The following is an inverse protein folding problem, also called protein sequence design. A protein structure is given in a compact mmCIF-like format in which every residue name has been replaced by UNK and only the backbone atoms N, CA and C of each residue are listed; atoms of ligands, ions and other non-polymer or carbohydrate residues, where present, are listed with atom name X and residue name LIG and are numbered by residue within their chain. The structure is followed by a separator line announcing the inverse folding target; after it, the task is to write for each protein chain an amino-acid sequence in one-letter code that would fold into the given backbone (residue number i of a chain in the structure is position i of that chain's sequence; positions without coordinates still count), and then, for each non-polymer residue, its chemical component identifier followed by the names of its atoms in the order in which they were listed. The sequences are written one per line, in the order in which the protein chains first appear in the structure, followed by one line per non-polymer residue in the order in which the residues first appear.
data_IF_568812075805
#
_entry.id   IF_568812075805
#
_cell.length_a   1.000
_cell.length_b   1.000
_cell.length_c   1.000
_cell.angle_alpha   90.00
_cell.angle_beta   90.00
_cell.angle_gamma   90.00
#
_symmetry.space_group_name_H-M   'P 1'
#
loop_
_entity.id
_entity.type
_entity.pdbx_description
1 polymer ?
#
# COMPACT_ATOMS: atom_id res chain seq x y z
N UNK A 1 -68.88 -19.76 22.72
CA UNK A 1 -68.05 -18.57 22.24
C UNK A 1 -66.75 -18.14 22.52
N UNK A 2 -66.43 -18.39 20.85
CA UNK A 2 -64.83 -17.98 21.01
C UNK A 2 -64.54 -16.90 20.83
N UNK A 3 -63.56 -15.93 21.43
CA UNK A 3 -63.22 -14.58 21.46
C UNK A 3 -63.21 -14.02 19.75
N UNK A 4 -63.33 -13.05 19.77
CA UNK A 4 -63.00 -12.70 18.58
C UNK A 4 -61.67 -11.94 17.71
N UNK A 5 -61.37 -12.22 16.23
CA UNK A 5 -60.03 -12.12 16.09
C UNK A 5 -60.01 -10.48 15.95
N UNK A 6 -58.74 -9.89 16.02
CA UNK A 6 -58.44 -8.36 15.97
C UNK A 6 -58.10 -8.33 14.58
N UNK A 7 -58.18 -6.63 14.14
CA UNK A 7 -58.30 -6.28 12.58
C UNK A 7 -56.84 -6.09 12.19
N UNK A 8 -56.57 -6.73 10.92
CA UNK A 8 -55.30 -6.56 9.94
C UNK A 8 -55.51 -4.87 9.63
N UNK A 9 -54.23 -4.51 10.33
CA UNK A 9 -53.25 -3.29 10.38
C UNK A 9 -52.18 -3.87 8.75
N UNK A 10 -53.11 -3.08 7.67
CA UNK A 10 -52.39 -2.77 6.56
C UNK A 10 -50.38 -2.10 6.71
N UNK A 11 -49.45 -2.34 6.66
CA UNK A 11 -48.41 -1.82 6.65
C UNK A 11 -47.90 -1.47 5.31
N UNK A 12 -48.14 0.00 5.03
CA UNK A 12 -47.32 0.34 3.95
C UNK A 12 -46.44 0.59 3.94
N UNK A 13 -45.46 -0.40 2.85
CA UNK A 13 -44.40 -0.28 2.58
C UNK A 13 -43.91 0.78 1.81
N UNK A 14 -43.08 1.98 1.67
CA UNK A 14 -42.34 2.87 1.39
C UNK A 14 -41.80 2.03 0.63
N UNK A 15 -41.43 1.80 -0.83
CA UNK A 15 -40.56 1.76 -1.51
C UNK A 15 -39.21 2.68 -1.30
N UNK A 16 -37.87 2.22 -1.97
CA UNK A 16 -36.85 3.45 -1.80
C UNK A 16 -37.07 4.25 -2.86
N UNK A 17 -36.45 5.51 -2.10
CA UNK A 17 -36.64 6.97 -2.94
C UNK A 17 -35.55 6.57 -3.89
N UNK A 18 -36.01 7.28 -5.16
CA UNK A 18 -34.77 6.75 -6.72
C UNK A 18 -34.01 8.04 -6.67
N UNK A 19 -33.18 8.38 -5.28
CA UNK A 19 -32.09 9.44 -4.75
C UNK A 19 -30.79 8.67 -4.97
N UNK A 20 -30.64 7.22 -4.85
CA UNK A 20 -29.19 6.54 -4.66
C UNK A 20 -28.90 5.93 -5.56
N UNK A 21 -29.76 6.24 -7.25
CA UNK A 21 -29.39 5.60 -8.22
C UNK A 21 -28.63 6.32 -9.40
N UNK A 22 -28.43 7.85 -8.72
CA UNK A 22 -27.28 8.48 -9.52
C UNK A 22 -26.21 8.75 -9.62
N UNK A 23 -25.35 8.04 -8.47
CA UNK A 23 -24.35 8.10 -8.28
C UNK A 23 -23.39 6.95 -8.98
N UNK A 24 -24.24 5.48 -8.91
CA UNK A 24 -23.11 4.50 -9.65
C UNK A 24 -23.23 4.17 -11.11
N UNK A 25 -23.45 5.59 -11.70
CA UNK A 25 -23.20 5.35 -13.63
C UNK A 25 -22.07 6.27 -14.30
N UNK A 26 -21.16 7.01 -13.26
CA UNK A 26 -19.68 7.63 -13.64
C UNK A 26 -18.77 6.83 -13.57
N UNK A 27 -18.37 5.39 -13.12
CA UNK A 27 -17.51 5.15 -12.74
C UNK A 27 -17.01 3.42 -13.61
N UNK A 28 -17.72 3.63 -14.62
CA UNK A 28 -17.48 2.16 -15.87
C UNK A 28 -16.71 3.04 -17.09
N UNK A 29 -15.68 3.26 -16.74
CA UNK A 29 -14.99 3.96 -17.82
C UNK A 29 -13.59 2.26 -18.02
N UNK A 30 -13.16 2.50 -19.06
CA UNK A 30 -12.52 1.12 -19.65
C UNK A 30 -11.59 0.76 -18.78
N UNK A 31 -12.07 -0.19 -17.80
CA UNK A 31 -10.57 -1.31 -16.96
C UNK A 31 -10.68 -2.40 -18.35
N UNK A 32 -11.32 -3.11 -19.22
CA UNK A 32 -10.79 -4.07 -20.28
C UNK A 32 -9.66 -3.42 -20.88
N UNK A 33 -8.94 -2.32 -21.11
CA UNK A 33 -7.78 -2.17 -21.59
C UNK A 33 -6.35 -2.01 -20.70
N UNK A 34 -6.69 -2.04 -19.73
CA UNK A 34 -5.47 -2.33 -18.78
C UNK A 34 -5.14 -3.83 -18.61
N UNK A 35 -5.17 -4.73 -18.97
CA UNK A 35 -5.07 -5.67 -18.74
C UNK A 35 -4.57 -6.44 -20.02
N UNK A 36 -5.07 -5.92 -21.41
CA UNK A 36 -4.55 -6.16 -22.71
C UNK A 36 -3.18 -5.18 -22.34
N UNK A 37 -3.31 -4.02 -22.61
CA UNK A 37 -2.18 -3.22 -22.36
C UNK A 37 -1.04 -3.23 -21.87
N UNK A 38 -1.15 -4.06 -20.58
CA UNK A 38 0.24 -5.18 -20.09
C UNK A 38 0.79 -5.78 -20.69
N UNK A 39 -0.49 -6.89 -20.87
CA UNK A 39 0.05 -7.89 -21.98
C UNK A 39 1.25 -7.35 -23.08
N UNK A 40 0.61 -6.69 -23.79
CA UNK A 40 1.26 -5.54 -24.75
C UNK A 40 2.77 -5.05 -24.28
N UNK A 41 2.41 -4.31 -23.19
CA UNK A 41 3.68 -3.89 -23.01
C UNK A 41 4.87 -5.35 -22.29
N UNK A 42 4.32 -6.46 -21.72
CA UNK A 42 5.19 -7.12 -21.61
C UNK A 42 6.05 -7.80 -22.38
N UNK A 43 5.17 -7.92 -23.74
CA UNK A 43 6.22 -8.95 -25.11
C UNK A 43 6.74 -7.72 -25.62
N UNK A 44 6.88 -6.78 -26.08
CA UNK A 44 7.50 -5.79 -26.54
C UNK A 44 8.72 -5.36 -26.21
N UNK A 45 8.43 -4.45 -24.80
CA UNK A 45 9.17 -3.68 -23.78
C UNK A 45 10.15 -3.95 -23.00
N UNK A 46 9.08 -5.28 -22.22
CA UNK A 46 10.23 -5.90 -21.17
C UNK A 46 11.47 -6.64 -21.79
N UNK A 47 11.07 -7.42 -22.71
CA UNK A 47 12.45 -7.98 -23.55
C UNK A 47 13.86 -7.10 -24.00
N UNK A 48 13.47 -5.84 -24.03
CA UNK A 48 14.38 -4.96 -24.75
C UNK A 48 15.20 -3.86 -23.18
N UNK A 49 14.07 -3.57 -22.17
CA UNK A 49 14.70 -3.06 -20.91
C UNK A 49 15.68 -4.36 -20.25
N UNK A 50 15.24 -5.67 -20.33
CA UNK A 50 16.17 -6.34 -19.20
C UNK A 50 17.15 -7.05 -20.51
N UNK A 51 17.28 -6.94 -21.82
CA UNK A 51 18.60 -6.84 -22.29
C UNK A 51 19.36 -5.75 -22.34
N UNK A 52 19.02 -4.51 -21.65
CA UNK A 52 19.90 -3.24 -21.90
C UNK A 52 20.42 -2.98 -20.51
N UNK A 53 20.02 -3.26 -19.55
CA UNK A 53 20.13 -3.32 -17.99
C UNK A 53 20.95 -4.21 -17.71
N UNK A 54 21.97 -4.61 -16.64
CA UNK A 54 22.42 -5.61 -16.05
C UNK A 54 21.80 -6.23 -14.90
N UNK A 55 20.34 -6.35 -14.95
CA UNK A 55 19.73 -6.97 -13.92
C UNK A 55 19.26 -8.54 -14.17
N UNK A 56 18.82 -9.29 -12.77
CA UNK A 56 18.85 -10.34 -13.21
C UNK A 56 17.30 -10.38 -13.46
N UNK A 57 16.86 -11.60 -14.02
CA UNK A 57 15.00 -11.98 -14.61
C UNK A 57 14.29 -11.62 -13.22
N UNK A 58 14.67 -11.91 -11.83
CA UNK A 58 14.28 -11.89 -10.75
C UNK A 58 14.25 -9.97 -10.48
N UNK A 59 15.32 -9.21 -10.39
CA UNK A 59 15.05 -8.13 -10.17
C UNK A 59 14.46 -7.20 -11.05
N UNK A 60 14.18 -7.54 -12.52
CA UNK A 60 13.10 -6.66 -13.05
C UNK A 60 12.10 -7.21 -12.87
N UNK A 61 11.64 -8.53 -12.93
CA UNK A 61 10.20 -9.15 -12.93
C UNK A 61 9.83 -8.03 -11.38
N UNK A 62 11.07 -7.11 -10.25
CA UNK A 62 10.18 -6.81 -9.12
C UNK A 62 9.94 -5.39 -9.49
N UNK A 63 10.96 -4.76 -10.10
CA UNK A 63 10.67 -3.08 -10.67
C UNK A 63 9.47 -3.37 -12.01
N UNK A 64 9.39 -4.33 -12.99
CA UNK A 64 8.30 -4.30 -13.51
C UNK A 64 7.01 -3.75 -13.40
N UNK A 65 6.28 -3.82 -11.97
CA UNK A 65 4.94 -3.05 -11.85
C UNK A 65 5.21 -1.87 -11.89
N UNK A 66 6.16 -1.62 -11.31
CA UNK A 66 6.42 0.25 -11.01
C UNK A 66 6.72 1.12 -12.21
N UNK A 67 7.18 -0.04 -12.78
CA UNK A 67 7.49 0.84 -14.26
C UNK A 67 6.85 1.27 -15.09
N UNK A 68 5.77 0.11 -14.94
CA UNK A 68 4.15 0.23 -15.66
C UNK A 68 3.39 1.17 -15.79
N UNK A 69 3.31 1.54 -14.40
CA UNK A 69 2.29 1.95 -13.41
C UNK A 69 2.81 3.31 -13.78
N UNK A 70 4.50 3.60 -13.61
CA UNK A 70 5.20 5.36 -14.34
C UNK A 70 4.45 5.76 -15.90
N UNK A 71 4.54 4.66 -16.81
CA UNK A 71 4.09 4.50 -17.91
C UNK A 71 2.64 4.97 -17.98
N UNK A 72 1.88 3.97 -17.61
CA UNK A 72 0.19 4.25 -17.45
C UNK A 72 -0.17 5.45 -16.89
N UNK A 73 0.53 6.19 -16.11
CA UNK A 73 0.07 7.08 -15.34
C UNK A 73 0.74 8.50 -16.23
N UNK A 74 1.56 8.58 -16.74
CA UNK A 74 2.45 9.31 -17.75
C UNK A 74 1.97 9.25 -18.71
N UNK A 75 1.03 8.16 -19.39
CA UNK A 75 1.00 7.67 -21.35
C UNK A 75 1.34 8.84 -21.94
N UNK A 76 0.24 10.29 -21.91
CA UNK A 76 0.20 11.40 -22.22
C UNK A 76 1.77 12.13 -22.51
N UNK A 77 2.65 11.95 -21.65
CA UNK A 77 3.82 12.42 -21.68
C UNK A 77 4.97 11.31 -22.58
N UNK A 78 4.58 10.00 -22.99
CA UNK A 78 5.32 8.93 -23.61
C UNK A 78 4.80 8.92 -25.27
N UNK A 79 3.36 9.30 -25.25
CA UNK A 79 3.01 8.76 -26.76
C UNK A 79 3.40 9.36 -27.60
N UNK A 80 4.21 10.40 -27.84
CA UNK A 80 4.77 11.56 -28.90
C UNK A 80 6.16 10.57 -29.18
N UNK A 81 6.80 9.89 -28.27
CA UNK A 81 7.80 9.46 -28.66
C UNK A 81 8.32 8.50 -29.67
N UNK A 82 9.24 8.34 -30.20
CA UNK A 82 9.57 7.00 -31.18
C UNK A 82 9.64 5.68 -30.58
N UNK A 83 9.72 4.73 -30.93
CA UNK A 83 10.00 3.33 -30.74
C UNK A 83 11.56 3.36 -29.58
N UNK A 84 12.47 4.32 -30.11
CA UNK A 84 13.38 4.07 -29.78
C UNK A 84 13.73 4.93 -28.70
N UNK A 85 13.21 6.47 -28.38
CA UNK A 85 13.36 7.37 -27.61
C UNK A 85 12.37 6.94 -26.08
N UNK A 86 11.58 5.67 -26.48
CA UNK A 86 10.74 5.36 -25.75
C UNK A 86 11.02 4.48 -25.07
N UNK A 87 11.93 3.67 -25.94
CA UNK A 87 12.93 1.92 -24.84
C UNK A 87 14.00 2.76 -24.17
N UNK A 88 14.76 3.81 -24.65
CA UNK A 88 15.68 4.97 -23.95
C UNK A 88 15.29 5.22 -22.62
N UNK A 89 13.81 5.77 -22.70
CA UNK A 89 13.55 6.12 -20.84
C UNK A 89 12.90 5.48 -20.57
N UNK A 90 12.47 4.46 -21.02
CA UNK A 90 12.06 2.88 -20.13
C UNK A 90 13.43 2.40 -19.90
N UNK A 91 14.63 2.32 -20.14
CA UNK A 91 15.42 1.72 -19.84
C UNK A 91 16.25 2.92 -18.58
N UNK A 92 16.07 3.80 -18.69
CA UNK A 92 16.56 5.15 -17.76
C UNK A 92 15.68 5.73 -16.28
N UNK A 93 14.13 4.81 -16.59
CA UNK A 93 13.33 4.97 -15.55
C UNK A 93 13.47 3.69 -14.31
N UNK A 94 13.58 2.39 -15.13
CA UNK A 94 14.21 1.36 -15.11
C UNK A 94 15.52 1.28 -13.86
N UNK A 95 16.52 1.91 -14.89
CA UNK A 95 17.67 2.23 -13.45
C UNK A 95 17.34 2.80 -12.74
N UNK A 96 16.63 3.91 -12.42
CA UNK A 96 16.24 5.19 -11.74
C UNK A 96 15.31 4.39 -10.54
N UNK A 97 14.90 3.41 -10.24
CA UNK A 97 13.77 2.92 -9.94
C UNK A 97 15.12 1.49 -8.60
N UNK A 98 15.75 1.01 -9.80
CA UNK A 98 16.35 0.40 -9.08
C UNK A 98 17.63 0.93 -8.25
N UNK A 99 18.47 1.92 -8.88
CA UNK A 99 18.64 2.77 -7.89
C UNK A 99 18.57 3.31 -6.59
N UNK A 100 17.15 3.54 -6.67
CA UNK A 100 16.09 3.42 -5.27
C UNK A 100 16.34 2.52 -4.51
N UNK A 101 15.37 1.75 -5.17
CA UNK A 101 15.63 0.33 -4.25
C UNK A 101 16.91 -0.02 -3.66
N UNK A 102 17.99 -0.05 -3.90
CA UNK A 102 19.51 0.03 -3.74
C UNK A 102 19.37 1.25 -2.52
N UNK A 103 19.68 1.89 -3.03
CA UNK A 103 19.91 2.70 -1.81
C UNK A 103 18.98 3.08 -0.35
N UNK A 104 17.99 2.55 -0.31
CA UNK A 104 16.62 2.51 0.72
C UNK A 104 16.97 1.10 1.18
N UNK A 105 17.55 0.21 0.54
CA UNK A 105 17.32 -1.42 1.05
C UNK A 105 17.91 -1.33 2.52
N UNK A 106 18.95 -1.10 2.89
CA UNK A 106 18.87 -1.39 4.24
C UNK A 106 18.30 -0.11 5.25
N UNK A 107 17.23 0.20 4.55
CA UNK A 107 16.78 1.48 5.93
C UNK A 107 16.23 0.42 6.73
N UNK A 108 16.37 0.49 7.91
CA UNK A 108 15.43 -0.15 8.94
C UNK A 108 13.68 0.21 9.14
N UNK A 109 13.22 -1.03 8.87
CA UNK A 109 11.76 -0.82 9.10
C UNK A 109 10.94 -1.26 10.59
N UNK A 110 11.58 -2.39 10.99
CA UNK A 110 11.39 -2.91 12.53
C UNK A 110 12.47 -3.22 13.01
N UNK A 111 13.17 -2.56 14.18
CA UNK A 111 14.45 -2.86 14.71
C UNK A 111 14.51 -1.81 15.92
N UNK A 112 15.43 -2.39 16.49
CA UNK A 112 15.92 -1.91 17.72
C UNK A 112 15.65 -0.79 18.23
N UNK A 113 15.12 -0.07 19.53
CA UNK A 113 14.95 1.65 19.19
C UNK A 113 13.94 2.38 18.39
N UNK A 114 13.04 1.45 17.79
CA UNK A 114 11.99 1.66 16.87
C UNK A 114 10.64 1.72 18.10
N UNK A 115 9.59 2.37 17.46
CA UNK A 115 8.20 2.26 18.17
C UNK A 115 6.99 1.52 17.26
N UNK A 116 6.21 0.62 17.24
CA UNK A 116 5.45 0.02 16.56
C UNK A 116 4.05 0.70 16.81
N UNK A 117 3.34 0.86 15.93
CA UNK A 117 1.74 1.31 16.52
C UNK A 117 0.47 0.10 15.53
N UNK A 118 0.19 -0.97 15.95
CA UNK A 118 -0.77 -1.54 16.05
C UNK A 118 -2.38 -1.02 15.98
N UNK A 119 -2.70 -1.11 14.60
CA UNK A 119 -4.33 -1.41 14.46
C UNK A 119 -4.93 -2.84 13.37
N UNK A 120 -5.76 -3.36 15.00
CA UNK A 120 -6.10 -4.91 14.08
C UNK A 120 -7.54 -4.46 14.20
N UNK A 121 -8.26 -5.86 13.10
CA UNK A 121 -9.28 -5.25 12.80
C UNK A 121 -9.60 -6.66 13.99
N UNK A 122 -11.38 -5.98 14.39
CA UNK A 122 -11.72 -6.69 15.52
C UNK A 122 -12.23 -8.32 15.33
N UNK A 123 -12.75 -8.75 13.73
CA UNK A 123 -13.34 -9.57 13.38
C UNK A 123 -12.56 -10.21 13.10
N UNK A 124 -10.85 -9.91 12.77
CA UNK A 124 -10.09 -10.97 12.29
C UNK A 124 -9.63 -11.57 13.48
N UNK A 125 -9.24 -12.88 13.17
CA UNK A 125 -8.46 -13.91 14.17
C UNK A 125 -6.47 -13.32 14.70
N UNK A 126 -6.78 -12.26 14.27
CA UNK A 126 -4.78 -11.09 14.21
C UNK A 126 -4.88 -10.99 15.84
N UNK A 127 -4.03 -11.49 16.55
CA UNK A 127 -4.17 -12.23 17.84
C UNK A 127 -3.12 -10.41 18.17
N UNK A 128 -3.29 -10.03 19.11
CA UNK A 128 -2.37 -8.66 19.31
C UNK A 128 -0.92 -9.19 19.95
N UNK A 129 -0.74 -10.24 19.89
CA UNK A 129 0.49 -10.81 21.13
C UNK A 129 1.42 -11.04 19.51
N UNK A 130 0.90 -11.29 18.47
CA UNK A 130 2.25 -11.30 17.46
C UNK A 130 2.76 -10.30 16.91
N UNK A 131 2.07 -9.17 17.20
CA UNK A 131 2.52 -7.97 17.20
C UNK A 131 3.96 -7.71 18.50
N UNK A 132 2.91 -7.99 19.66
CA UNK A 132 3.90 -7.94 20.82
C UNK A 132 5.17 -8.76 20.63
N UNK A 133 5.23 -9.68 20.48
CA UNK A 133 6.17 -10.72 20.09
C UNK A 133 7.09 -10.37 19.55
N UNK A 134 6.87 -10.33 18.29
CA UNK A 134 7.72 -9.64 17.06
C UNK A 134 8.78 -8.44 17.51
N UNK A 135 7.71 -7.27 17.92
CA UNK A 135 8.07 -5.95 18.61
C UNK A 135 9.40 -6.68 20.01
N UNK A 136 8.95 -7.35 20.85
CA UNK A 136 10.26 -7.71 21.77
C UNK A 136 11.35 -8.26 20.95
N UNK A 137 11.14 -9.64 19.90
CA UNK A 137 12.27 -10.21 19.08
C UNK A 137 12.90 -8.93 18.53
N UNK A 138 12.67 -7.87 18.45
CA UNK A 138 13.40 -7.13 17.47
C UNK A 138 13.80 -5.87 18.52
N UNK A 139 13.37 -6.08 19.87
CA UNK A 139 13.42 -4.48 20.62
C UNK A 139 13.07 -3.14 20.36
N UNK A 140 11.78 -3.97 20.13
CA UNK A 140 11.20 -2.40 19.73
C UNK A 140 10.06 -2.67 20.93
N UNK A 141 9.35 -1.07 21.01
CA UNK A 141 7.95 -1.00 22.12
C UNK A 141 6.84 -1.15 21.37
N UNK A 142 5.38 -1.57 21.85
CA UNK A 142 4.42 -1.90 20.88
C UNK A 142 3.43 -1.26 21.76
N UNK A 143 2.63 -0.44 21.04
CA UNK A 143 1.08 -0.12 21.22
C UNK A 143 0.13 -0.81 20.03
N UNK A 144 -1.05 -1.56 20.65
CA UNK A 144 -1.93 -1.81 19.76
C UNK A 144 -2.90 -1.77 20.49
N UNK A 145 -4.05 -1.30 18.86
CA UNK A 145 -5.04 -1.01 19.34
C UNK A 145 -5.99 -2.38 18.04
N UNK A 146 -7.09 -2.76 19.71
CA UNK A 146 -8.15 -3.55 18.82
C UNK A 146 -9.21 -3.44 19.60
N UNK A 147 -10.54 -3.32 18.75
CA UNK A 147 -11.29 -3.30 19.73
C UNK A 147 -11.63 -5.13 20.50
N UNK A 148 -11.85 -5.01 21.40
CA UNK A 148 -11.24 -6.30 22.41
C UNK A 148 -13.26 -6.67 23.53
N UNK A 149 -13.19 -5.14 24.09
CA UNK A 149 -14.42 -4.94 24.63
C UNK A 149 -16.05 -4.60 24.17
N UNK A 150 -17.16 -5.43 24.56
CA UNK A 150 -18.22 -5.03 24.19
C UNK A 150 -18.62 -3.53 24.02
N UNK A 151 -18.26 -3.13 25.34
CA UNK A 151 -18.65 -1.82 25.43
C UNK A 151 -17.77 -0.56 24.51
N UNK A 152 -16.94 -0.58 24.35
CA UNK A 152 -16.28 0.28 23.32
C UNK A 152 -16.52 0.26 22.63
N UNK A 153 -16.61 1.27 21.20
CA UNK A 153 -17.02 1.58 20.16
C UNK A 153 -15.57 1.55 19.04
N UNK A 154 -15.75 1.35 17.67
CA UNK A 154 -14.64 1.01 16.31
C UNK A 154 -14.68 2.15 16.59
N UNK A 155 -15.10 3.93 16.33
CA UNK A 155 -14.85 5.01 16.67
C UNK A 155 -13.74 5.18 17.70
N UNK A 156 -14.02 4.68 19.10
CA UNK A 156 -12.80 5.14 20.56
C UNK A 156 -12.02 4.26 20.30
N UNK A 157 -11.76 3.10 19.15
CA UNK A 157 -10.68 2.84 19.34
C UNK A 157 -9.74 3.72 18.27
N UNK A 158 -10.00 3.70 17.12
CA UNK A 158 -9.74 4.29 16.05
C UNK A 158 -9.41 5.90 16.50
N UNK A 159 -9.96 6.37 17.23
CA UNK A 159 -9.21 7.72 18.14
C UNK A 159 -8.17 7.74 18.72
N UNK A 160 -8.40 6.77 19.62
CA UNK A 160 -7.06 6.61 20.17
C UNK A 160 -5.69 5.56 19.51
N UNK A 161 -6.20 5.25 18.17
CA UNK A 161 -4.98 4.79 17.41
C UNK A 161 -4.51 6.71 16.14
N UNK A 162 -5.67 7.00 15.97
CA UNK A 162 -5.03 8.42 15.01
C UNK A 162 -4.32 9.49 16.40
N UNK A 163 -4.50 9.29 17.50
CA UNK A 163 -4.20 9.72 18.74
C UNK A 163 -2.46 9.43 18.97
N UNK A 164 -2.57 8.18 19.19
CA UNK A 164 -1.18 7.49 18.99
C UNK A 164 -0.28 8.03 17.32
N UNK A 165 -0.70 7.58 16.42
CA UNK A 165 0.24 8.17 15.15
C UNK A 165 0.27 9.98 15.47
N UNK A 166 -0.59 10.95 15.83
CA UNK A 166 -0.56 11.82 15.98
C UNK A 166 0.54 12.14 16.62
N UNK A 167 1.22 11.69 17.47
CA UNK A 167 1.86 12.01 18.26
C UNK A 167 3.41 11.18 18.24
N UNK A 168 3.45 10.10 17.16
CA UNK A 168 4.65 9.54 16.34
C UNK A 168 4.98 10.21 15.54
N UNK A 169 4.12 11.56 14.82
CA UNK A 169 4.32 12.24 13.56
C UNK A 169 5.18 13.70 14.18
N UNK A 170 4.70 14.09 15.16
CA UNK A 170 5.54 14.99 15.76
C UNK A 170 6.85 15.06 15.37
N UNK A 171 6.93 16.79 15.26
CA UNK A 171 8.60 16.94 14.79
C UNK A 171 9.34 16.16 15.95
N UNK A 172 10.84 15.57 15.51
CA UNK A 172 11.73 15.16 16.79
C UNK A 172 11.10 13.79 17.05
N UNK A 173 9.98 13.32 16.85
CA UNK A 173 9.77 11.43 17.34
C UNK A 173 10.71 11.03 16.99
N UNK A 174 10.60 9.66 17.57
CA UNK A 174 11.35 8.50 17.53
C UNK A 174 11.00 7.70 16.28
N UNK A 175 11.74 7.03 15.60
CA UNK A 175 11.72 5.73 14.42
C UNK A 175 10.43 5.33 15.01
N UNK A 176 9.37 5.55 13.67
CA UNK A 176 8.04 4.58 14.38
C UNK A 176 7.41 3.44 12.98
N UNK A 177 7.24 2.37 13.14
CA UNK A 177 6.40 1.92 12.49
C UNK A 177 5.00 1.79 12.60
N UNK A 178 4.08 2.08 11.56
CA UNK A 178 2.52 2.08 12.05
C UNK A 178 2.21 0.97 11.33
N UNK A 179 1.16 -0.01 12.00
CA UNK A 179 0.76 -1.15 11.28
C UNK A 179 -0.75 -1.14 11.30
N UNK A 180 -1.50 -1.73 9.96
CA UNK A 180 -3.04 -1.55 9.92
C UNK A 180 -3.27 -2.59 9.15
N UNK A 181 -4.20 -3.33 9.92
CA UNK A 181 -4.19 -4.97 9.38
C UNK A 181 -5.48 -5.51 9.20
N UNK A 182 -5.89 -5.38 8.33
CA UNK A 182 -7.73 -5.65 8.59
C UNK A 182 -8.62 -5.74 7.42
N UNK A 183 -9.61 -4.80 7.03
CA UNK A 183 -10.57 -4.96 5.95
C UNK A 183 -10.24 -3.24 5.43
N UNK A 184 -9.79 -3.00 4.41
CA UNK A 184 -10.05 -1.51 3.45
C UNK A 184 -10.40 -1.63 2.08
N UNK A 185 -10.15 -0.61 2.13
CA UNK A 185 -11.23 0.40 0.49
C UNK A 185 -10.14 1.28 -0.02
N UNK A 186 -9.85 1.79 -1.02
CA UNK A 186 -9.09 3.04 -1.19
C UNK A 186 -8.94 3.68 -0.77
N UNK A 187 -10.25 4.18 -0.01
CA UNK A 187 -9.94 5.52 1.03
C UNK A 187 -10.56 5.11 2.25
N UNK A 188 -10.48 4.35 2.44
CA UNK A 188 -10.62 4.07 4.03
C UNK A 188 -10.39 2.46 4.24
N UNK A 189 -9.84 2.59 5.68
CA UNK A 189 -9.48 1.92 6.63
C UNK A 189 -11.15 1.65 7.29
N UNK A 190 -11.74 0.39 6.62
CA UNK A 190 -12.97 -0.05 6.73
C UNK A 190 -13.89 -0.33 7.91
N UNK A 191 -12.38 -1.55 8.87
CA UNK A 191 -12.81 -1.96 10.22
C UNK A 191 -13.24 -0.84 11.24
N UNK A 192 -12.28 0.42 11.11
CA UNK A 192 -12.56 1.04 11.91
C UNK A 192 -13.01 2.83 11.17
N UNK A 193 -14.18 2.44 10.29
CA UNK A 193 -14.08 4.05 9.74
C UNK A 193 -13.51 5.11 9.39
N UNK A 194 -12.02 4.52 9.63
CA UNK A 194 -11.25 5.72 9.12
C UNK A 194 -11.15 6.04 7.62
N UNK A 195 -11.40 7.24 6.95
CA UNK A 195 -11.60 8.07 6.15
C UNK A 195 -9.81 8.27 5.99
N UNK A 196 -9.15 7.87 4.39
CA UNK A 196 -7.91 8.00 4.46
C UNK A 196 -7.37 9.88 4.15
N UNK A 197 -8.36 10.51 4.00
CA UNK A 197 -8.18 12.42 4.38
C UNK A 197 -8.00 12.40 5.75
N UNK A 198 -8.71 11.66 6.73
CA UNK A 198 -8.62 11.95 8.44
C UNK A 198 -7.33 11.11 8.40
N UNK A 199 -6.46 10.19 8.46
CA UNK A 199 -5.40 9.89 8.40
C UNK A 199 -4.26 10.86 8.12
N UNK A 200 -4.09 11.37 6.90
CA UNK A 200 -3.36 12.27 6.01
C UNK A 200 -3.83 13.75 6.99
N UNK A 201 -4.65 14.05 7.69
CA UNK A 201 -4.96 15.27 8.29
C UNK A 201 -4.09 14.93 9.38
N UNK A 202 -4.64 13.94 10.41
CA UNK A 202 -3.63 13.93 11.60
C UNK A 202 -2.47 13.22 11.42
N UNK A 203 -1.81 13.30 10.70
CA UNK A 203 -0.27 13.25 10.11
C UNK A 203 0.21 14.60 9.79
N UNK A 204 -0.42 15.43 8.93
CA UNK A 204 0.00 16.99 8.19
C UNK A 204 -0.30 17.57 10.04
N UNK A 205 -0.89 17.77 10.53
CA UNK A 205 -1.45 18.63 11.55
C UNK A 205 -0.64 18.20 12.32
N UNK A 206 0.22 16.87 13.04
CA UNK A 206 0.88 16.71 14.17
C UNK A 206 2.72 16.85 13.62
N UNK A 207 2.69 16.89 12.02
CA UNK A 207 4.08 17.48 12.10
C UNK A 207 4.17 19.10 11.41
N UNK A 208 3.10 19.68 11.70
CA UNK A 208 3.37 21.26 11.65
C UNK A 208 3.30 22.02 12.41
N UNK A 209 3.10 21.78 13.61
CA UNK A 209 2.70 22.17 15.11
C UNK A 209 2.63 23.24 15.38
N UNK A 210 5.00 23.77 14.86
CA UNK A 210 4.96 24.69 14.72
C UNK A 210 5.22 25.85 13.55
N UNK A 211 4.11 25.52 13.14
CA UNK A 211 4.17 26.33 10.94
C UNK A 211 5.38 26.04 10.44
N UNK A 212 6.36 24.96 10.72
CA UNK A 212 7.17 24.47 10.53
C UNK A 212 6.87 23.36 9.07
N UNK A 213 7.83 22.87 8.35
CA UNK A 213 7.83 22.38 7.45
C UNK A 213 7.14 20.45 7.77
N UNK A 214 6.59 19.89 7.14
CA UNK A 214 5.92 18.60 7.45
C UNK A 214 7.25 17.71 6.92
N UNK A 215 7.80 17.16 7.87
CA UNK A 215 8.81 15.94 8.05
C UNK A 215 8.24 14.90 8.77
N UNK A 216 7.81 13.68 7.74
CA UNK A 216 7.10 12.56 8.37
C UNK A 216 8.32 11.41 8.18
N UNK A 217 9.64 11.61 7.61
CA UNK A 217 10.87 10.60 6.81
C UNK A 217 11.21 9.53 7.84
N UNK A 218 10.73 9.76 9.55
CA UNK A 218 10.68 9.12 10.52
C UNK A 218 9.75 7.99 10.27
N UNK A 219 8.57 7.68 9.91
CA UNK A 219 7.39 7.33 9.81
C UNK A 219 7.73 6.23 9.10
N UNK A 220 7.38 4.79 8.48
CA UNK A 220 6.90 3.96 8.00
C UNK A 220 5.21 3.46 8.31
N UNK A 221 4.83 2.97 7.48
CA UNK A 221 2.98 2.55 7.25
C UNK A 221 2.99 2.01 6.52
N UNK A 222 2.55 0.41 7.48
CA UNK A 222 2.42 -0.47 6.63
C UNK A 222 0.97 -0.99 6.40
N UNK A 223 0.23 -0.88 5.41
CA UNK A 223 -1.22 -1.31 5.72
C UNK A 223 -1.72 -3.05 4.89
N UNK A 224 -2.18 -3.86 5.21
CA UNK A 224 -2.32 -5.10 5.11
C UNK A 224 -3.90 -5.30 4.85
N UNK A 225 -4.83 -4.79 4.01
CA UNK A 225 -5.91 -4.89 3.83
C UNK A 225 -6.11 -4.64 2.20
N UNK A 226 -7.27 -4.79 2.00
CA UNK A 226 -7.99 -5.05 0.26
C UNK A 226 -7.52 -3.31 -0.01
N UNK A 227 -7.21 -3.56 -1.28
CA UNK A 227 -6.66 -2.42 -1.75
C UNK A 227 -5.51 -1.40 -1.59
N UNK A 228 -4.88 -1.75 -0.85
CA UNK A 228 -3.50 -1.36 0.52
C UNK A 228 -2.74 -0.49 -0.36
N UNK A 229 -2.60 -0.59 -1.82
CA UNK A 229 -1.75 0.59 -2.37
C UNK A 229 -2.74 1.76 -3.14
N UNK A 230 -3.68 1.24 -3.35
CA UNK A 230 -4.68 2.89 -3.90
C UNK A 230 -5.04 3.59 -2.42
N UNK A 231 -5.01 2.51 -1.46
CA UNK A 231 -5.05 3.48 0.00
C UNK A 231 -3.97 4.59 0.14
N UNK A 232 -2.51 3.58 0.20
CA UNK A 232 -1.50 4.40 0.53
C UNK A 232 -1.05 5.59 -0.67
N UNK A 233 -1.40 5.72 -2.14
CA UNK A 233 -0.96 6.58 -2.96
C UNK A 233 -2.66 7.63 -2.72
N UNK A 234 -3.75 7.31 -2.62
CA UNK A 234 -4.77 8.49 -2.12
C UNK A 234 -3.98 8.94 -0.70
N UNK A 235 -3.67 8.39 -0.07
CA UNK A 235 -2.80 8.79 1.57
C UNK A 235 -2.13 9.70 1.46
N UNK A 236 -1.34 9.23 0.16
CA UNK A 236 0.06 10.19 -0.07
C UNK A 236 -0.23 11.70 -0.80
N UNK A 237 -0.82 11.68 -1.79
CA UNK A 237 -1.65 12.49 -2.54
C UNK A 237 -2.79 13.71 -1.26
N UNK A 238 -3.43 13.11 -1.21
CA UNK A 238 -4.15 13.77 0.32
C UNK A 238 -3.43 14.32 0.93
N UNK A 239 -2.39 14.05 1.81
CA UNK A 239 -0.91 14.75 2.62
C UNK A 239 -0.13 15.87 1.99
N UNK A 240 -0.29 15.73 0.74
CA UNK A 240 0.62 16.60 -0.37
C UNK A 240 -0.34 17.74 -0.37
N UNK A 241 -1.69 17.68 -0.74
CA UNK A 241 -2.95 18.55 -1.11
C UNK A 241 -3.18 19.38 0.00
N UNK A 242 -3.42 18.91 1.86
CA UNK A 242 -3.25 19.06 2.78
C UNK A 242 -2.06 20.23 2.87
N UNK A 243 -1.13 19.75 2.61
CA UNK A 243 0.07 20.92 2.63
C UNK A 243 -0.13 21.87 1.75
N UNK A 244 -0.23 21.75 0.69
CA UNK A 244 -0.65 23.23 -0.25
C UNK A 244 -1.97 24.02 0.19
N UNK A 245 -3.48 23.69 0.89
CA UNK A 245 -3.45 24.18 1.56
C UNK A 245 -3.44 24.77 2.52
N UNK A 246 -3.14 24.33 3.52
CA UNK A 246 -2.01 25.14 4.75
C UNK A 246 -1.06 25.85 4.47
N UNK A 247 -0.30 26.29 3.30
CA UNK A 247 0.93 26.91 2.88
C UNK A 247 1.91 26.37 3.46
N UNK A 248 2.12 25.00 3.68
CA UNK A 248 3.53 24.56 4.32
C UNK A 248 3.82 23.72 3.28
N UNK A 249 5.29 23.40 3.72
CA UNK A 249 6.00 22.72 2.82
C UNK A 249 6.06 21.15 3.32
N UNK A 250 5.86 20.39 2.54
CA UNK A 250 6.20 19.02 2.73
C UNK A 250 7.68 18.31 2.32
N UNK A 251 8.52 18.61 3.15
CA UNK A 251 9.91 18.05 2.67
C UNK A 251 10.30 16.84 2.90
N UNK A 252 9.72 15.52 3.52
CA UNK A 252 9.78 14.36 3.63
C UNK A 252 8.60 13.62 3.46
N UNK A 253 7.65 12.76 3.05
CA UNK A 253 6.61 11.48 3.10
C UNK A 253 7.18 10.93 3.77
N UNK A 254 6.80 9.92 4.84
CA UNK A 254 6.60 8.70 5.51
C UNK A 254 6.81 7.26 3.95
N UNK A 255 7.64 6.56 4.83
CA UNK A 255 7.72 5.12 3.94
C UNK A 255 6.56 4.39 3.95
N UNK A 256 5.60 3.96 2.76
CA UNK A 256 4.66 3.36 2.82
C UNK A 256 5.20 2.24 2.11
N UNK A 257 4.18 0.95 2.95
CA UNK A 257 4.02 -0.52 2.56
C UNK A 257 2.64 -0.97 2.35
N UNK A 258 2.13 -1.41 1.04
CA UNK A 258 1.10 -2.12 0.92
C UNK A 258 1.29 -3.77 0.79
N UNK A 259 0.17 -4.60 1.66
CA UNK A 259 0.09 -5.55 1.69
C UNK A 259 -0.22 -6.17 0.13
N UNK A 260 -0.95 -5.51 -0.91
CA UNK A 260 -1.67 -5.60 -2.00
C UNK A 260 -1.10 -4.81 -3.37
N UNK A 261 -1.16 -5.06 -4.00
CA UNK A 261 -1.12 -4.21 -5.37
C UNK A 261 -2.19 -3.11 -5.51
N UNK A 262 -2.13 -2.40 -6.66
CA UNK A 262 -3.40 -1.66 -7.23
C UNK A 262 -4.34 -2.67 -7.89
N UNK A 263 -5.97 -2.08 -7.57
CA UNK A 263 -7.11 -2.98 -7.68
C UNK A 263 -7.14 -4.19 -7.79
N UNK A 264 -6.23 -4.61 -6.33
CA UNK A 264 -6.10 -6.16 -6.16
C UNK A 264 -6.87 -6.32 -4.44
N UNK A 265 -7.66 -7.13 -3.99
CA UNK A 265 -8.17 -7.20 -2.92
C UNK A 265 -6.76 -8.57 -2.18
N UNK A 266 -6.98 -7.92 -0.63
CA UNK A 266 -5.81 -9.11 0.36
C UNK A 266 -6.33 -10.03 -0.16
N UNK A 267 -5.99 -11.07 0.33
CA UNK A 267 -5.82 -12.56 0.22
C UNK A 267 -5.45 -12.94 1.78
N UNK A 268 -6.74 -13.83 2.70
CA UNK A 268 -6.01 -14.46 3.45
C UNK A 268 -6.72 -16.09 4.11
N UNK A 269 -5.84 -16.34 5.18
CA UNK A 269 -6.30 -17.88 5.36
C UNK A 269 -7.83 -17.91 5.86
N UNK A 270 -8.53 -18.74 4.63
CA UNK A 270 -9.72 -19.10 5.75
C UNK A 270 -10.02 -20.23 6.44
N UNK A 271 -9.59 -19.68 7.27
CA UNK A 271 -9.93 -20.69 8.59
C UNK A 271 -10.09 -20.53 9.82
N UNK A 272 -9.76 -21.21 11.16
CA UNK A 272 -9.87 -20.46 12.72
C UNK A 272 -9.65 -19.64 12.33
N UNK A 273 -8.73 -18.54 12.10
CA UNK A 273 -8.23 -17.67 12.26
C UNK A 273 -7.64 -16.95 10.49
N UNK A 274 -8.93 -15.72 10.40
CA UNK A 274 -8.57 -15.22 9.05
C UNK A 274 -7.08 -13.75 9.20
N UNK A 275 -6.12 -14.28 8.75
CA UNK A 275 -4.81 -13.49 8.93
C UNK A 275 -4.54 -13.26 7.42
N UNK A 276 -4.20 -11.72 7.10
CA UNK A 276 -3.76 -11.13 6.20
C UNK A 276 -2.32 -12.16 5.64
N UNK A 277 -2.87 -12.51 4.01
CA UNK A 277 -1.24 -13.54 3.77
C UNK A 277 0.27 -12.20 3.68
N UNK A 278 0.21 -11.70 3.44
CA UNK A 278 1.36 -10.46 3.80
C UNK A 278 1.85 -10.74 4.94
N UNK A 279 1.29 -10.49 6.06
CA UNK A 279 1.48 -9.89 7.20
C UNK A 279 1.71 -11.50 8.03
N UNK A 280 1.61 -12.82 7.35
CA UNK A 280 1.59 -14.06 7.89
C UNK A 280 2.81 -14.09 7.97
N UNK A 281 3.28 -13.86 6.30
CA UNK A 281 4.75 -14.14 5.86
C UNK A 281 5.59 -13.58 6.88
N UNK A 282 5.29 -12.31 6.80
CA UNK A 282 5.99 -11.78 7.19
C UNK A 282 6.32 -11.92 9.13
N UNK A 283 5.86 -12.53 9.60
CA UNK A 283 5.34 -12.85 10.99
C UNK A 283 6.24 -14.54 10.49
N UNK A 284 6.36 -15.33 9.50
CA UNK A 284 6.74 -16.89 9.15
C UNK A 284 8.39 -16.13 8.94
N UNK A 285 8.85 -15.14 8.20
CA UNK A 285 9.83 -15.10 8.08
C UNK A 285 10.72 -14.14 9.01
N UNK A 286 10.43 -13.56 9.92
CA UNK A 286 10.75 -12.92 10.52
C UNK A 286 10.85 -12.96 11.94
N UNK A 287 9.85 -13.50 12.72
CA UNK A 287 9.58 -14.18 13.64
C UNK A 287 9.55 -15.54 14.39
N UNK A 288 9.18 -16.56 13.27
CA UNK A 288 9.00 -18.09 13.46
C UNK A 288 10.36 -18.61 13.13
N UNK A 289 11.06 -18.20 11.47
CA UNK A 289 12.50 -18.78 11.38
C UNK A 289 13.32 -18.09 12.00
N UNK A 290 14.55 -19.01 11.95
CA UNK A 290 15.76 -18.73 12.18
C UNK A 290 16.80 -19.10 11.63
N UNK A 291 17.73 -18.25 11.39
CA UNK A 291 18.52 -16.79 12.37
C UNK A 291 17.58 -16.14 12.04
N UNK A 292 17.48 -14.96 13.21
CA UNK A 292 16.57 -13.79 12.45
C UNK A 292 17.58 -12.68 12.76
N UNK A 293 17.32 -11.76 11.32
CA UNK A 293 18.43 -10.99 11.04
C UNK A 293 18.22 -9.58 12.25
N UNK A 294 19.26 -8.89 12.45
CA UNK A 294 19.34 -7.71 13.56
C UNK A 294 17.99 -6.98 13.59
N UNK A 295 17.76 -6.13 12.25
CA UNK A 295 16.31 -5.74 12.07
C UNK A 295 15.59 -6.26 10.61
N UNK A 296 14.45 -5.97 10.17
CA UNK A 296 14.06 -6.19 9.07
C UNK A 296 14.07 -4.70 8.36
N UNK A 297 14.55 -4.82 7.32
CA UNK A 297 14.89 -3.66 6.38
C UNK A 297 13.84 -3.38 5.43
N UNK A 298 13.73 -2.30 4.71
CA UNK A 298 13.08 -2.31 3.38
C UNK A 298 13.54 -3.28 2.13
N UNK A 299 14.54 -3.38 2.26
CA UNK A 299 15.19 -4.71 1.45
C UNK A 299 14.42 -6.18 1.21
N UNK A 300 14.77 -6.64 3.14
CA UNK A 300 13.71 -7.70 3.39
C UNK A 300 12.15 -7.63 2.93
N UNK A 301 11.33 -6.29 2.55
CA UNK A 301 10.23 -6.57 1.97
C UNK A 301 10.25 -6.83 0.70
N UNK A 302 10.76 -5.91 -0.14
CA UNK A 302 10.86 -5.95 -1.63
C UNK A 302 11.65 -7.17 -1.91
N UNK A 303 12.53 -8.30 -1.50
CA UNK A 303 13.27 -9.23 -1.42
C UNK A 303 12.79 -10.49 -1.41
N UNK A 304 12.37 -10.28 0.21
CA UNK A 304 11.91 -11.75 0.98
C UNK A 304 10.67 -11.90 0.70
N UNK A 305 9.74 -10.61 1.35
CA UNK A 305 8.28 -10.87 1.54
C UNK A 305 7.66 -10.93 0.30
N UNK A 306 8.14 -10.08 -0.59
CA UNK A 306 7.30 -10.33 -2.16
C UNK A 306 7.71 -11.55 -3.02
N UNK A 307 9.09 -12.38 -2.79
CA UNK A 307 9.44 -13.42 -3.29
C UNK A 307 8.07 -14.64 -2.76
N UNK A 308 8.01 -14.96 -1.34
CA UNK A 308 7.39 -15.06 -0.45
C UNK A 308 5.56 -15.44 -1.32
N UNK A 309 5.34 -14.01 -1.89
CA UNK A 309 4.18 -13.28 -2.16
C UNK A 309 3.91 -13.63 -3.60
N UNK A 310 4.56 -13.89 -5.01
CA UNK A 310 4.39 -14.29 -5.71
C UNK A 310 3.75 -15.38 -6.20
N UNK A 311 3.68 -16.27 -5.81
CA UNK A 311 2.60 -17.18 -5.81
C UNK A 311 1.26 -16.72 -5.73
N UNK A 312 0.81 -16.07 -5.30
CA UNK A 312 -0.65 -15.61 -4.95
C UNK A 312 -1.76 -15.13 -6.10
N UNK A 313 -2.54 -15.84 -6.52
CA UNK A 313 -3.11 -15.17 -7.52
C UNK A 313 -2.78 -15.74 -9.19
N UNK A 314 -1.46 -16.83 -9.36
CA UNK A 314 -0.71 -17.72 -10.31
C UNK A 314 -0.65 -18.73 -9.78
N UNK A 315 -1.18 -20.03 -11.49
CA UNK A 315 -1.37 -21.00 -11.48
C UNK A 315 -0.22 -21.22 -11.67
N UNK A 316 0.47 -22.12 -11.24
CA UNK A 316 1.97 -22.92 -11.48
C UNK A 316 2.14 -23.33 -12.85
N UNK A 317 2.86 -23.42 -14.02
CA UNK A 317 2.83 -24.15 -15.08
C UNK A 317 3.89 -25.32 -14.98
N UNK A 318 3.49 -26.74 -14.59
CA UNK A 318 4.57 -27.54 -14.37
C UNK A 318 4.79 -28.40 -15.76
N UNK A 319 6.39 -28.39 -15.73
CA UNK A 319 6.85 -29.64 -17.06
C UNK A 319 7.44 -30.43 -16.04
N UNK A 320 7.25 -31.67 -16.14
CA UNK A 320 7.74 -32.81 -15.46
C UNK A 320 7.64 -32.34 -13.75
N UNK A 321 9.38 -32.23 -13.15
CA UNK A 321 8.97 -32.03 -11.55
C UNK A 321 9.36 -30.30 -11.46
N UNK A 322 9.30 -29.75 -12.70
CA UNK A 322 9.85 -28.10 -12.54
C UNK A 322 8.65 -27.20 -12.75
N UNK A 323 8.11 -26.30 -11.78
CA UNK A 323 7.90 -24.57 -12.47
C UNK A 323 8.58 -24.39 -13.40
N UNK A 324 8.14 -24.14 -14.73
CA UNK A 324 8.47 -23.78 -15.67
C UNK A 324 8.03 -21.54 -15.58
N UNK A 325 6.94 -21.37 -15.42
CA UNK A 325 6.13 -20.30 -15.48
C UNK A 325 4.63 -20.30 -14.60
N UNK A 326 4.12 -19.08 -14.55
CA UNK A 326 3.22 -19.10 -13.73
C UNK A 326 2.05 -18.50 -14.96
N UNK A 327 0.73 -18.96 -15.03
CA UNK A 327 -0.47 -18.41 -15.44
C UNK A 327 -1.51 -17.05 -13.94
N UNK A 328 -1.29 -16.50 -15.07
CA UNK A 328 -2.40 -15.15 -14.03
C UNK A 328 -3.34 -15.95 -13.99
N UNK A 329 -4.00 -16.31 -12.85
CA UNK A 329 -5.89 -16.40 -12.92
C UNK A 329 -7.02 -15.25 -12.86
N UNK A 330 -6.43 -14.37 -12.03
CA UNK A 330 -7.27 -12.84 -12.01
C UNK A 330 -6.14 -12.07 -11.47
N UNK A 331 -6.02 -10.98 -12.61
CA UNK A 331 -5.36 -9.75 -12.34
C UNK A 331 -5.46 -9.15 -10.75
N UNK A 332 -6.81 -9.31 -10.75
CA UNK A 332 -7.32 -8.58 -9.34
C UNK A 332 -7.04 -9.73 -7.85
N UNK A 333 -7.02 -10.55 -8.12
CA UNK A 333 -6.48 -11.89 -7.22
C UNK A 333 -4.98 -11.75 -7.01
N UNK A 334 -3.93 -11.15 -7.57
CA UNK A 334 -2.71 -10.98 -7.75
C UNK A 334 -2.22 -10.13 -6.54
N UNK A 335 -1.82 -10.66 -5.17
CA UNK A 335 -1.26 -10.29 -3.88
C UNK A 335 0.11 -9.83 -4.40
N UNK A 336 0.65 -8.64 -4.58
CA UNK A 336 1.92 -8.76 -4.84
C UNK A 336 2.12 -7.34 -3.84
N UNK A 337 3.27 -7.45 -2.59
CA UNK A 337 3.55 -6.30 -2.14
C UNK A 337 4.19 -5.07 -2.74
N UNK A 338 3.49 -3.89 -2.22
CA UNK A 338 4.06 -2.52 -2.96
C UNK A 338 5.10 -1.60 -1.59
N UNK A 339 6.17 -1.37 -2.02
CA UNK A 339 7.05 -0.22 -1.30
C UNK A 339 7.00 1.55 -1.49
N UNK A 340 6.49 2.41 -1.48
CA UNK A 340 6.41 3.51 -2.40
C UNK A 340 7.46 4.29 -1.16
N UNK A 341 8.49 4.70 -1.91
CA UNK A 341 9.36 5.42 -1.16
C UNK A 341 9.58 7.07 -1.34
N UNK A 342 9.85 7.72 -0.28
CA UNK A 342 10.05 9.47 -0.79
C UNK A 342 10.61 9.59 -1.61
N UNK A 343 10.53 10.70 -2.12
CA UNK A 343 11.33 11.14 -3.42
C UNK A 343 11.50 12.53 -2.70
N UNK A 344 12.61 12.92 -2.23
CA UNK A 344 13.50 14.37 -2.17
C UNK A 344 13.39 14.86 -3.68
N UNK A 345 13.72 16.84 -3.11
CA UNK A 345 13.51 17.51 -4.88
C UNK A 345 14.65 17.04 -6.07
N UNK A 346 15.18 16.50 -5.73
CA UNK A 346 16.23 16.06 -6.58
C UNK A 346 15.87 15.05 -7.02
N UNK A 347 14.89 13.57 -6.65
CA UNK A 347 14.86 13.02 -7.10
C UNK A 347 13.53 13.08 -7.89
N UNK A 348 12.38 14.30 -7.48
CA UNK A 348 11.06 14.44 -8.72
C UNK A 348 11.57 15.45 -9.62
N UNK A 349 12.76 15.99 -9.39
CA UNK A 349 13.25 16.91 -10.72
C UNK A 349 13.85 15.99 -11.67
N UNK A 350 14.56 14.75 -11.14
CA UNK A 350 15.21 14.00 -11.76
C UNK A 350 13.67 12.68 -12.56
N UNK A 351 13.21 12.65 -12.21
CA UNK A 351 12.28 11.41 -12.39
C UNK A 351 11.09 12.31 -13.55
N UNK A 352 10.61 13.75 -13.27
CA UNK A 352 10.02 14.55 -14.24
C UNK A 352 10.63 14.74 -15.79
N UNK A 353 12.42 14.97 -15.54
CA UNK A 353 13.61 14.65 -16.40
C UNK A 353 13.12 13.79 -17.13
N UNK A 354 13.12 12.79 -16.64
CA UNK A 354 12.88 11.18 -17.25
C UNK A 354 11.60 10.74 -18.21
N UNK A 355 10.76 11.48 -17.01
CA UNK A 355 9.08 11.29 -18.02
C UNK A 355 9.15 12.45 -19.07
N UNK A 356 10.14 13.27 -18.89
CA UNK A 356 9.66 14.58 -20.32
C UNK A 356 9.04 15.47 -19.53
N UNK A 357 8.46 15.57 -17.78
CA UNK A 357 7.46 16.50 -17.73
C UNK A 357 7.98 18.08 -17.70
N UNK A 358 7.15 18.84 -17.67
CA UNK A 358 7.59 20.22 -17.32
C UNK A 358 7.95 20.15 -15.86
N UNK A 359 7.97 21.41 -15.62
CA UNK A 359 9.05 21.63 -14.05
C UNK A 359 7.73 22.51 -13.28
N UNK A 360 6.87 22.36 -13.69
CA UNK A 360 5.61 22.64 -12.64
C UNK A 360 4.40 21.05 -12.88
N UNK A 361 4.51 20.84 -13.74
CA UNK A 361 3.88 19.60 -13.48
C UNK A 361 3.81 18.33 -12.29
N UNK A 362 2.44 17.52 -11.89
CA UNK A 362 2.35 17.21 -11.14
C UNK A 362 3.07 16.44 -11.18
N UNK A 363 3.96 15.43 -10.47
CA UNK A 363 4.07 14.04 -10.11
C UNK A 363 4.18 13.63 -8.65
N UNK A 364 3.63 12.55 -8.58
CA UNK A 364 3.51 12.32 -6.76
C UNK A 364 5.37 12.37 -6.34
N UNK A 365 4.77 12.23 -5.01
CA UNK A 365 6.15 12.91 -4.31
C UNK A 365 6.97 11.50 -3.60
N UNK A 366 6.05 10.53 -4.16
CA UNK A 366 6.93 9.11 -3.78
C UNK A 366 6.64 7.91 -5.08
N UNK A 367 8.02 7.18 -5.19
CA UNK A 367 8.10 6.00 -5.69
C UNK A 367 8.13 4.65 -5.13
N UNK A 368 6.79 4.05 -6.09
CA UNK A 368 7.07 2.93 -6.18
C UNK A 368 8.40 2.04 -6.44
N UNK A 369 9.15 1.10 -5.43
CA UNK A 369 9.84 0.83 -6.09
C UNK A 369 10.21 -0.95 -6.12
N UNK A 370 8.20 -2.03 -5.77
CA UNK A 370 8.27 -2.92 -5.81
C UNK A 370 8.03 -3.70 -4.53
#
# INVERSE_FOLDING_TARGET
MPPAAPPLTASVTRGPSLRHLAVAAILVIPRLSVAADFASFQEQDSSAVAKALPLTAKQYRQIEPSLYYLIQQHAEALADLSAEQRQDRLVKLAAFIEAKRKAVATAQVIGPGQSLIGLLDPDHGLDPREISALARAYRCTATIFKKTEPTQTLTEVGDAFLEAVAAAARPGGSPTTVIVLGHGLPEEIQSYHIPVNRLAETLVVAAAIDGSNVNLGHLTIICDDCYSADFMINLGRQMTQLCRERSVSLTRMPTLIAGTNRDCVGHADVGLNFVPHFWRNVIELFYIRKPRPAAITLGDFFEKVDNMMYGYGRRPIIQGSKVVSYQLLDPKMVQDPVVFVPLDETDQATLKALLGLGKTADCDPFLDIG
#
